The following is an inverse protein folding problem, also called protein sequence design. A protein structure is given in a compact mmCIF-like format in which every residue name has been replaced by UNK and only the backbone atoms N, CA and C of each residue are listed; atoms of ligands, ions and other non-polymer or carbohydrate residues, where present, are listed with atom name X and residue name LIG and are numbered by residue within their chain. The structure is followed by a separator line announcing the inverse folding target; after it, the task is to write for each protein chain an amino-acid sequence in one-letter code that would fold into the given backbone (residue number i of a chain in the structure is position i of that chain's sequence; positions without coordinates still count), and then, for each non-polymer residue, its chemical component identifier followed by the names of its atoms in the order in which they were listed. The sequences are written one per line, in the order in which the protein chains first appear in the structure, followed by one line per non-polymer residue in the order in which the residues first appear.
data_IF_086049478773
#
_entry.id   IF_086049478773
#
_cell.length_a   1.000
_cell.length_b   1.000
_cell.length_c   1.000
_cell.angle_alpha   90.00
_cell.angle_beta   90.00
_cell.angle_gamma   90.00
#
_symmetry.space_group_name_H-M   'P 1'
#
loop_
_entity.id
_entity.type
_entity.pdbx_description
1 polymer ?
#
# COMPACT_ATOMS: atom_id res chain seq x y z
N UNK A 1 -5.16 3.49 -21.13
CA UNK A 1 -3.76 4.20 -20.90
C UNK A 1 -2.84 2.36 -21.64
N UNK A 2 -1.32 3.35 -21.70
CA UNK A 2 -0.69 2.00 -22.30
C UNK A 2 -0.33 0.69 -21.45
N UNK A 3 0.29 0.11 -22.45
CA UNK A 3 0.44 -1.37 -21.82
C UNK A 3 1.50 -1.21 -21.03
N UNK A 4 2.29 -0.48 -21.13
CA UNK A 4 3.54 -0.34 -20.60
C UNK A 4 3.80 0.54 -19.06
N UNK A 5 2.30 1.66 -18.91
CA UNK A 5 2.09 2.36 -17.86
C UNK A 5 0.98 0.95 -16.69
N UNK A 6 0.53 0.30 -17.88
CA UNK A 6 -0.24 -0.57 -17.24
C UNK A 6 0.58 -2.05 -16.36
N UNK A 7 1.50 -2.40 -17.18
CA UNK A 7 2.37 -3.10 -16.44
C UNK A 7 3.86 -2.35 -15.45
N UNK A 8 4.03 -1.46 -15.63
CA UNK A 8 4.59 -0.88 -14.48
C UNK A 8 3.66 -0.63 -13.23
N UNK A 9 2.34 0.05 -13.34
CA UNK A 9 1.26 0.02 -11.64
C UNK A 9 1.09 -1.24 -11.15
N UNK A 10 1.13 -2.10 -12.32
CA UNK A 10 0.89 -3.82 -11.82
C UNK A 10 1.78 -4.12 -10.99
N UNK A 11 3.21 -4.09 -11.72
CA UNK A 11 4.43 -4.63 -10.94
C UNK A 11 4.68 -3.61 -9.32
N UNK A 12 4.67 -2.03 -9.38
CA UNK A 12 4.55 -1.37 -8.25
C UNK A 12 3.70 -2.37 -7.39
N UNK A 13 2.28 -2.33 -7.83
CA UNK A 13 1.16 -2.92 -6.37
C UNK A 13 2.09 -4.40 -6.06
N UNK A 14 2.23 -5.00 -7.05
CA UNK A 14 3.24 -6.19 -6.38
C UNK A 14 4.41 -6.16 -5.62
N UNK A 15 5.35 -5.02 -6.01
CA UNK A 15 6.40 -4.99 -5.06
C UNK A 15 5.99 -4.34 -4.06
N UNK A 16 5.22 -3.25 -3.85
CA UNK A 16 4.42 -2.68 -2.55
C UNK A 16 3.88 -4.03 -1.57
N UNK A 17 3.14 -4.89 -2.04
CA UNK A 17 2.79 -6.14 -1.30
C UNK A 17 3.49 -6.73 -0.66
N UNK A 18 4.36 -7.25 -1.30
CA UNK A 18 6.16 -7.96 -0.59
C UNK A 18 6.50 -7.16 -0.10
N UNK A 19 6.81 -5.99 -0.40
CA UNK A 19 7.60 -4.94 0.67
C UNK A 19 6.48 -4.87 2.40
N UNK A 20 5.65 -4.54 1.81
CA UNK A 20 4.54 -4.81 3.19
C UNK A 20 4.51 -5.81 3.71
N UNK A 21 5.12 -7.01 3.27
CA UNK A 21 4.91 -8.24 3.94
C UNK A 21 6.19 -8.53 4.12
N UNK A 22 7.71 -7.92 4.02
CA UNK A 22 8.91 -7.80 4.86
C UNK A 22 8.65 -6.81 6.01
N UNK A 23 7.57 -5.83 5.75
CA UNK A 23 7.65 -4.82 7.04
C UNK A 23 6.97 -5.50 7.94
N UNK A 24 5.61 -6.14 7.55
CA UNK A 24 4.95 -6.47 8.29
C UNK A 24 5.81 -7.84 9.77
N UNK A 25 6.25 -8.79 8.69
CA UNK A 25 7.46 -9.59 9.51
C UNK A 25 8.72 -8.62 10.42
N UNK A 26 9.47 -7.76 10.06
CA UNK A 26 9.73 -6.83 10.56
C UNK A 26 9.94 -6.16 11.80
N UNK A 27 8.85 -5.75 11.77
CA UNK A 27 7.62 -5.40 12.80
C UNK A 27 7.42 -5.83 14.06
N UNK A 28 7.13 -7.12 14.03
CA UNK A 28 6.89 -7.95 14.68
C UNK A 28 8.44 -8.49 15.75
N UNK A 29 9.38 -8.53 14.69
CA UNK A 29 10.38 -9.32 15.14
C UNK A 29 10.94 -7.50 15.78
N UNK A 30 11.21 -6.79 15.85
CA UNK A 30 11.24 -5.49 16.53
C UNK A 30 11.26 -5.36 17.44
N UNK A 31 9.48 -5.92 18.06
CA UNK A 31 8.52 -5.12 18.67
C UNK A 31 8.18 -3.95 18.77
N UNK A 32 7.85 -3.36 16.99
CA UNK A 32 7.09 -1.97 17.12
C UNK A 32 6.16 -2.09 15.92
N UNK A 33 5.19 -3.47 16.48
CA UNK A 33 4.13 -3.46 15.49
C UNK A 33 3.04 -2.15 14.85
N UNK A 34 3.01 -2.64 13.61
CA UNK A 34 1.59 -1.72 13.06
C UNK A 34 0.28 -1.92 13.76
N UNK A 35 -0.59 -1.19 13.30
CA UNK A 35 -1.73 -1.35 14.02
C UNK A 35 -3.04 -2.86 13.35
N UNK A 36 -2.30 -3.14 11.89
CA UNK A 36 -2.60 -4.02 11.40
C UNK A 36 -2.10 -5.30 11.13
N UNK A 37 -0.92 -4.74 12.12
CA UNK A 37 0.03 -6.02 12.43
C UNK A 37 -0.14 -6.94 13.29
N UNK A 38 -0.79 -6.35 15.05
CA UNK A 38 -1.08 -6.52 15.89
C UNK A 38 -1.70 -6.15 17.06
N UNK A 39 -2.14 -7.39 18.14
CA UNK A 39 -3.87 -6.55 18.89
C UNK A 39 -3.63 -5.65 19.57
N UNK A 40 -2.18 -4.99 20.08
CA UNK A 40 -2.31 -4.16 21.72
C UNK A 40 -2.76 -3.16 21.28
N UNK A 41 -3.84 -2.86 20.74
CA UNK A 41 -4.63 -1.97 20.69
C UNK A 41 -5.78 -1.90 20.94
N UNK A 42 -6.84 -2.74 20.33
CA UNK A 42 -8.16 -3.07 19.93
C UNK A 42 -8.81 -4.62 20.43
N UNK A 43 -8.82 -4.15 22.00
CA UNK A 43 -9.56 -5.40 22.60
C UNK A 43 -10.56 -5.80 22.14
N UNK A 44 -10.46 -7.37 21.40
CA UNK A 44 -11.13 -8.25 20.52
C UNK A 44 -10.49 -8.23 19.42
N UNK A 45 -10.27 -9.94 19.55
CA UNK A 45 -9.88 -11.06 18.22
C UNK A 45 -10.00 -11.48 17.06
N UNK A 46 -10.26 -9.88 16.10
CA UNK A 46 -10.23 -9.75 14.90
C UNK A 46 -9.42 -8.38 13.95
N UNK A 47 -9.30 -7.82 14.88
CA UNK A 47 -8.61 -6.37 14.34
C UNK A 47 -7.26 -6.88 13.37
N UNK A 48 -6.54 -7.11 13.80
CA UNK A 48 -5.20 -7.58 12.58
C UNK A 48 -5.58 -8.06 12.08
N UNK A 49 -6.35 -9.53 12.08
CA UNK A 49 -6.80 -10.15 10.82
C UNK A 49 -7.77 -9.00 9.59
N UNK A 50 -8.69 -8.39 10.02
CA UNK A 50 -9.33 -7.43 9.55
C UNK A 50 -9.04 -6.48 8.38
N UNK A 51 -7.50 -5.85 9.67
CA UNK A 51 -6.60 -4.41 9.29
C UNK A 51 -5.65 -5.36 8.02
N UNK A 52 -5.25 -6.39 8.19
CA UNK A 52 -4.12 -6.83 7.47
C UNK A 52 -5.08 -7.24 6.02
N UNK A 53 -6.20 -7.64 6.08
CA UNK A 53 -7.08 -8.10 5.19
C UNK A 53 -7.58 -6.80 4.39
N UNK A 54 -8.11 -5.64 4.84
CA UNK A 54 -8.03 -4.41 4.37
C UNK A 54 -6.68 -3.55 3.67
N UNK A 55 -5.22 -3.69 3.86
CA UNK A 55 -4.32 -3.30 3.63
C UNK A 55 -3.69 -4.02 2.80
N UNK A 56 -4.02 -5.43 2.44
CA UNK A 56 -4.15 -6.26 1.21
C UNK A 56 -5.02 -6.06 -0.09
N UNK A 57 -5.85 -5.92 0.59
CA UNK A 57 -7.35 -5.62 -0.45
C UNK A 57 -7.35 -4.68 -1.33
N UNK A 58 -6.49 -3.36 -0.02
CA UNK A 58 -6.55 -1.77 -1.20
C UNK A 58 -5.04 -2.13 -2.03
N UNK A 59 -4.33 -3.22 -1.60
CA UNK A 59 -2.88 -3.15 -2.64
C UNK A 59 -3.80 -4.27 -3.90
N UNK A 60 -4.40 -5.06 -4.01
CA UNK A 60 -4.66 -6.68 -4.55
C UNK A 60 -5.68 -5.50 -5.49
N UNK A 61 -7.19 -4.50 -5.19
CA UNK A 61 -7.80 -3.71 -5.83
C UNK A 61 -6.65 -2.83 -7.30
N UNK A 62 -5.84 -2.15 -6.45
CA UNK A 62 -4.83 -1.58 -7.24
C UNK A 62 -4.49 -2.03 -8.50
N UNK A 63 -3.88 -3.24 -7.91
CA UNK A 63 -3.01 -4.24 -9.01
C UNK A 63 -4.06 -4.88 -10.17
N UNK A 64 -5.09 -5.35 -9.60
CA UNK A 64 -6.23 -5.89 -10.63
C UNK A 64 -7.16 -4.65 -11.98
N UNK A 65 -7.10 -3.20 -11.09
CA UNK A 65 -7.22 -2.24 -11.86
C UNK A 65 -5.99 -2.29 -13.01
N UNK A 66 -5.28 -2.03 -12.80
CA UNK A 66 -3.67 -1.50 -12.94
C UNK A 66 -4.01 -2.69 -14.37
N UNK A 67 -3.81 -4.10 -13.88
CA UNK A 67 -3.60 -4.91 -14.95
C UNK A 67 -4.69 -5.16 -16.23
N UNK A 68 -5.91 -4.60 -15.25
CA UNK A 68 -7.12 -4.79 -16.63
C UNK A 68 -7.05 -3.67 -17.16
N UNK A 69 -6.19 -2.65 -17.57
CA UNK A 69 -5.99 -1.08 -17.80
C UNK A 69 -6.97 -0.30 -17.64
N UNK A 70 -7.79 -0.58 -16.94
CA UNK A 70 -8.82 0.17 -16.40
C UNK A 70 -9.01 1.92 -17.19
N UNK A 71 -9.81 2.58 -17.33
CA UNK A 71 -9.49 3.82 -17.18
C UNK A 71 -9.17 4.61 -15.96
N UNK A 72 -9.66 4.27 -14.75
CA UNK A 72 -9.33 4.97 -13.58
C UNK A 72 -8.25 4.42 -12.88
N UNK A 73 -7.53 3.57 -13.12
CA UNK A 73 -6.18 2.89 -12.68
C UNK A 73 -5.10 3.78 -12.31
N UNK A 74 -4.52 4.91 -12.71
CA UNK A 74 -3.89 5.90 -11.74
C UNK A 74 -4.42 6.49 -10.75
N UNK A 75 -5.79 6.82 -10.80
CA UNK A 75 -6.44 7.53 -9.60
C UNK A 75 -6.66 6.36 -8.19
N UNK A 76 -7.16 4.95 -8.44
CA UNK A 76 -6.87 4.17 -7.99
C UNK A 76 -6.23 4.02 -7.35
N UNK A 77 -4.60 3.59 -8.06
CA UNK A 77 -3.63 3.81 -7.07
C UNK A 77 -3.36 4.87 -6.75
N UNK A 78 -3.33 6.20 -6.76
CA UNK A 78 -4.02 6.99 -6.15
C UNK A 78 -3.95 6.98 -4.58
N UNK A 79 -5.35 6.96 -4.87
CA UNK A 79 -6.15 6.94 -3.50
C UNK A 79 -5.66 5.43 -2.78
N UNK A 80 -5.57 3.96 -3.13
CA UNK A 80 -4.55 3.51 -2.77
C UNK A 80 -3.49 3.22 -2.06
N UNK A 81 -2.64 4.35 -2.55
CA UNK A 81 -1.76 5.12 -1.85
C UNK A 81 -1.75 6.12 -0.56
N UNK A 82 -2.61 6.98 -0.79
CA UNK A 82 -3.18 7.61 0.22
C UNK A 82 -3.83 7.07 1.35
N UNK A 83 -4.96 6.06 0.94
CA UNK A 83 -5.54 5.31 1.57
C UNK A 83 -4.09 4.21 3.15
N UNK A 84 -3.42 3.79 2.61
CA UNK A 84 -2.26 3.03 3.05
C UNK A 84 -1.56 4.23 3.90
N UNK A 85 -1.06 5.36 3.24
CA UNK A 85 -0.15 6.75 4.01
C UNK A 85 -0.83 6.52 5.45
N UNK A 86 -2.13 7.07 4.99
CA UNK A 86 -2.93 7.09 6.39
C UNK A 86 -2.86 5.81 7.86
N UNK A 87 -2.84 4.75 7.39
CA UNK A 87 -2.73 3.37 7.90
C UNK A 87 -1.29 3.58 8.60
N UNK A 88 -0.11 3.91 7.76
CA UNK A 88 1.01 4.35 8.22
C UNK A 88 1.31 5.43 9.30
N UNK A 89 0.28 6.83 8.87
CA UNK A 89 0.62 7.92 10.00
C UNK A 89 0.27 7.45 11.56
N UNK A 90 -1.20 6.90 11.17
CA UNK A 90 -1.72 6.45 12.51
C UNK A 90 -0.85 5.62 13.42
N UNK A 91 0.17 4.97 12.57
CA UNK A 91 1.12 4.18 13.35
C UNK A 91 2.35 4.55 13.75
N UNK A 92 2.71 5.77 13.17
CA UNK A 92 3.56 6.96 13.74
C UNK A 92 3.99 6.67 15.60
N UNK A 93 3.14 6.86 16.68
CA UNK A 93 3.43 7.32 17.79
C UNK A 93 4.01 5.91 18.45
N UNK A 94 3.22 5.15 17.89
CA UNK A 94 3.33 3.37 18.64
C UNK A 94 4.77 2.58 17.98
N UNK A 95 4.79 3.05 16.45
CA UNK A 95 5.58 2.04 15.75
C UNK A 95 6.51 3.00 14.91
N UNK A 96 7.59 3.68 15.35
CA UNK A 96 7.79 5.14 14.58
C UNK A 96 8.82 3.89 13.01
N UNK A 97 9.58 3.28 13.16
CA UNK A 97 10.10 2.74 12.39
C UNK A 97 9.26 1.83 11.72
N UNK A 98 8.71 1.15 12.07
CA UNK A 98 8.20 0.17 10.70
C UNK A 98 7.17 1.07 9.86
N UNK A 99 6.13 2.24 10.68
CA UNK A 99 5.34 3.51 9.96
C UNK A 99 6.01 4.13 9.25
N UNK A 100 7.33 4.29 9.14
CA UNK A 100 8.57 5.10 8.08
C UNK A 100 8.28 4.65 6.93
N UNK A 101 9.31 3.51 7.30
CA UNK A 101 9.03 2.42 5.71
C UNK A 101 7.63 1.98 5.26
N UNK A 102 6.82 1.62 6.00
CA UNK A 102 5.23 2.03 5.00
C UNK A 102 5.52 3.06 4.69
N UNK A 103 5.41 4.02 5.06
CA UNK A 103 5.19 5.70 4.23
C UNK A 103 5.79 5.40 3.36
N UNK A 104 7.05 5.58 3.29
CA UNK A 104 7.76 5.50 2.18
C UNK A 104 7.45 4.25 0.62
N UNK A 105 7.34 3.07 1.35
CA UNK A 105 6.29 2.37 -0.17
C UNK A 105 5.25 2.74 -0.34
N UNK A 106 3.99 3.57 0.52
CA UNK A 106 2.67 4.39 -0.26
C UNK A 106 3.52 5.81 -0.90
N UNK A 107 4.62 6.58 -0.58
CA UNK A 107 5.18 7.46 -1.58
C UNK A 107 5.76 6.96 -2.87
N UNK A 108 6.24 6.35 -2.42
CA UNK A 108 6.80 5.02 -4.08
C UNK A 108 5.58 4.71 -5.03
N UNK A 109 4.87 4.09 -4.40
CA UNK A 109 3.45 3.76 -4.81
C UNK A 109 2.71 4.71 -5.97
N UNK A 110 2.89 6.00 -4.81
CA UNK A 110 1.97 7.10 -5.28
C UNK A 110 3.11 8.17 -6.67
N UNK A 111 4.23 8.44 -6.84
CA UNK A 111 4.98 8.94 -7.20
C UNK A 111 4.54 7.96 -8.85
N UNK A 112 4.52 6.43 -8.69
CA UNK A 112 4.33 5.58 -9.82
C UNK A 112 2.72 5.74 -10.16
N UNK A 113 1.77 6.06 -9.57
CA UNK A 113 0.51 6.37 -10.13
C UNK A 113 0.42 8.07 -10.50
N UNK A 114 1.61 9.05 -10.38
CA UNK A 114 1.99 10.43 -11.06
C UNK A 114 1.99 10.15 -12.16
N UNK A 115 3.27 9.52 -12.27
CA UNK A 115 4.08 9.13 -13.37
C UNK A 115 2.78 8.11 -14.18
N UNK A 116 2.62 7.37 -14.22
CA UNK A 116 1.30 6.84 -15.19
C UNK A 116 0.04 7.83 -15.50
N UNK A 117 -0.23 8.60 -14.80
CA UNK A 117 -0.77 9.45 -15.09
C UNK A 117 -0.71 10.85 -16.02
N UNK A 118 0.72 11.56 -15.96
CA UNK A 118 1.80 12.32 -16.74
C UNK A 118 1.86 11.71 -18.08
N UNK A 119 2.70 10.16 -18.05
CA UNK A 119 2.31 9.13 -19.05
C UNK A 119 1.11 8.42 -19.87
N UNK A 120 0.08 9.11 -19.60
CA UNK A 120 -1.40 9.21 -20.07
C UNK A 120 -1.82 10.09 -20.90
N UNK A 121 -1.24 11.88 -20.32
CA UNK A 121 -1.69 13.09 -20.58
C UNK A 121 -0.55 13.06 -22.43
N UNK A 122 0.48 12.62 -22.25
CA UNK A 122 1.13 12.71 -23.47
C UNK A 122 0.86 11.72 -24.69
N UNK A 123 0.29 11.29 -24.95
CA UNK A 123 -0.74 10.05 -26.08
C UNK A 123 -1.86 10.08 -25.84
#
# INVERSE_FOLDING_TARGET
MSTTWSRLLGATWVLAAIAHGFVSVASRRTGKPLWWVDNNGFAGSMTPVVGAGLVYLVMLVAFVVAVRRAPPAPFVSAAASLVLAACAIVDLSAAPGSAVVALAICAAAMLASLAALAGRAAH
#
